data_IF_367740670001
#
_entry.id   IF_367740670001
#
_cell.length_a   1.000
_cell.length_b   1.000
_cell.length_c   1.000
_cell.angle_alpha   90.00
_cell.angle_beta   90.00
_cell.angle_gamma   90.00
#
_symmetry.space_group_name_H-M   'P 1'
#
loop_
_entity.id
_entity.type
_entity.pdbx_description
1 polymer ?
#
# COMPACT_ATOMS: atom_id res chain seq x y z
N UNK A 1 -22.72 7.45 2.20
CA UNK A 1 -22.11 6.49 2.50
C UNK A 1 -21.30 6.61 3.18
N UNK A 2 -21.65 4.92 4.19
CA UNK A 2 -20.66 4.51 5.53
C UNK A 2 -19.48 3.93 4.89
N UNK A 3 -18.23 4.39 5.39
CA UNK A 3 -17.01 4.46 4.95
C UNK A 3 -16.83 2.96 5.54
N UNK A 4 -16.96 2.04 5.91
CA UNK A 4 -16.71 0.59 6.43
C UNK A 4 -15.59 0.33 7.44
N UNK A 5 -14.53 -0.10 7.29
CA UNK A 5 -13.82 -0.68 8.04
C UNK A 5 -12.17 0.03 7.34
N UNK A 6 -11.46 0.49 8.08
CA UNK A 6 -10.30 0.87 8.17
C UNK A 6 -8.94 -0.03 9.15
N UNK A 7 -8.02 -0.97 8.50
CA UNK A 7 -7.51 -1.80 9.16
C UNK A 7 -5.89 -0.81 8.79
N UNK A 8 -4.52 -1.16 9.36
CA UNK A 8 -3.12 -0.62 9.54
C UNK A 8 -2.51 -2.06 10.06
N UNK A 9 -1.43 -2.34 9.44
CA UNK A 9 -0.57 -3.27 9.74
C UNK A 9 1.09 -2.45 10.24
N UNK A 10 1.62 -3.08 10.37
CA UNK A 10 3.08 -2.30 10.73
C UNK A 10 3.62 -3.64 10.16
N UNK A 11 4.40 -3.76 9.44
CA UNK A 11 5.99 -4.64 8.68
C UNK A 11 6.98 -3.97 9.53
N UNK A 12 7.38 -5.05 10.33
CA UNK A 12 8.82 -4.31 11.35
C UNK A 12 9.80 -4.68 11.19
N UNK A 13 11.05 -4.94 11.62
CA UNK A 13 12.69 -5.18 11.36
C UNK A 13 12.57 -5.99 9.97
N UNK A 14 12.51 -4.67 8.63
CA UNK A 14 12.76 -4.94 7.31
C UNK A 14 13.96 -4.72 7.33
N UNK A 15 14.64 -5.67 6.24
CA UNK A 15 16.14 -5.53 5.90
C UNK A 15 15.79 -4.07 4.38
N UNK A 16 16.83 -3.27 4.65
CA UNK A 16 16.95 -2.39 3.91
C UNK A 16 17.67 -2.81 2.87
N UNK A 17 16.42 -1.53 1.56
CA UNK A 17 16.94 -2.12 0.02
C UNK A 17 16.38 -3.39 -0.45
N UNK A 18 15.37 -4.08 -0.15
CA UNK A 18 14.67 -5.64 -0.33
C UNK A 18 13.21 -5.73 -0.76
N UNK A 19 13.03 -6.31 -1.95
CA UNK A 19 11.81 -6.48 -2.17
C UNK A 19 10.43 -7.67 -1.20
N UNK A 20 9.69 -7.00 -0.90
CA UNK A 20 8.93 -7.86 -0.26
C UNK A 20 7.54 -7.54 -0.92
N UNK A 21 6.87 -9.48 -0.62
CA UNK A 21 5.27 -9.50 -1.29
C UNK A 21 4.63 -9.46 0.02
N UNK A 22 3.40 -9.03 -0.12
CA UNK A 22 2.34 -9.26 0.81
C UNK A 22 1.18 -9.22 0.43
N UNK A 23 0.09 -9.86 1.19
CA UNK A 23 -1.10 -9.99 0.50
C UNK A 23 -1.91 -9.33 2.32
N UNK A 24 -2.96 -8.75 1.73
CA UNK A 24 -4.11 -8.18 3.04
C UNK A 24 -5.32 -9.35 2.69
N UNK A 25 -5.09 -9.76 4.22
CA UNK A 25 -6.11 -11.17 4.34
C UNK A 25 -7.15 -10.46 5.38
N UNK A 26 -8.18 -11.27 5.20
CA UNK A 26 -9.38 -11.25 6.09
C UNK A 26 -10.16 -12.35 6.74
N UNK A 27 -9.86 -13.17 7.95
CA UNK A 27 -9.94 -13.85 8.63
C UNK A 27 -12.05 -13.75 8.92
N UNK A 28 -13.00 -14.73 8.35
CA UNK A 28 -13.96 -14.92 8.43
C UNK A 28 -14.24 -15.51 10.01
N UNK A 29 -15.59 -15.36 10.35
CA UNK A 29 -16.31 -16.12 11.69
C UNK A 29 -15.79 -17.33 11.46
N UNK A 30 -15.65 -17.93 10.53
CA UNK A 30 -15.68 -19.40 10.24
C UNK A 30 -14.29 -20.04 9.85
N UNK A 31 -13.41 -19.76 10.10
CA UNK A 31 -12.22 -19.55 10.50
C UNK A 31 -11.48 -19.42 9.02
N UNK A 32 -12.67 -19.29 7.60
CA UNK A 32 -11.92 -19.31 6.40
C UNK A 32 -11.39 -17.73 6.24
N UNK A 33 -10.41 -17.58 5.39
CA UNK A 33 -9.54 -16.47 5.05
C UNK A 33 -9.69 -16.47 3.72
N UNK A 34 -10.18 -14.73 3.25
CA UNK A 34 -10.05 -14.09 2.40
C UNK A 34 -9.26 -13.19 2.16
N UNK A 35 -8.50 -13.93 0.56
CA UNK A 35 -7.23 -12.78 0.73
C UNK A 35 -7.14 -11.86 -0.53
N UNK A 36 -6.86 -10.43 -0.67
CA UNK A 36 -6.62 -9.68 -1.74
C UNK A 36 -5.28 -9.78 -2.55
N UNK A 37 -5.29 -8.94 -3.35
CA UNK A 37 -4.26 -9.16 -4.45
C UNK A 37 -3.14 -9.57 -4.31
N UNK A 38 -1.75 -9.74 -4.07
CA UNK A 38 -0.66 -9.90 -4.17
C UNK A 38 -0.12 -8.45 -4.31
N UNK A 39 0.62 -7.79 -3.45
CA UNK A 39 0.74 -6.15 -3.97
C UNK A 39 2.73 -6.48 -3.57
N UNK A 40 3.92 -5.76 -3.85
CA UNK A 40 5.23 -5.78 -3.53
C UNK A 40 5.58 -4.03 -3.69
N UNK A 41 6.38 -4.45 -2.66
CA UNK A 41 6.95 -3.19 -1.82
C UNK A 41 8.66 -3.47 -1.74
N UNK A 42 9.47 -1.93 -2.22
CA UNK A 42 10.55 -2.14 -1.96
C UNK A 42 11.10 -1.44 -0.51
N UNK A 43 11.78 -1.64 -0.02
CA UNK A 43 12.14 -1.06 1.40
C UNK A 43 13.01 0.25 1.04
N UNK A 44 13.15 1.04 1.99
CA UNK A 44 13.96 2.52 1.82
C UNK A 44 15.27 1.64 2.21
N UNK A 45 16.23 2.41 1.47
CA UNK A 45 17.14 2.57 1.66
C UNK A 45 17.87 2.74 3.34
N UNK A 46 18.77 2.49 4.05
CA UNK A 46 19.64 2.79 5.34
C UNK A 46 19.96 4.67 5.43
N UNK A 47 19.27 4.99 6.09
CA UNK A 47 19.55 6.45 6.45
C UNK A 47 21.22 6.76 6.39
N UNK A 48 21.08 7.92 5.49
CA UNK A 48 22.45 8.22 5.02
C UNK A 48 23.43 7.33 3.89
N UNK A 49 22.71 6.42 3.61
CA UNK A 49 23.55 5.29 2.36
C UNK A 49 23.77 6.02 1.29
N UNK A 50 24.86 5.99 0.68
CA UNK A 50 25.34 6.61 -0.54
C UNK A 50 24.58 5.52 -1.84
N UNK A 51 23.05 6.07 -2.12
CA UNK A 51 22.37 5.72 -3.10
C UNK A 51 21.82 6.41 -4.50
N UNK A 52 21.47 6.02 -5.08
CA UNK A 52 20.52 7.28 -6.06
C UNK A 52 19.02 6.74 -5.37
N UNK A 53 18.60 7.89 -4.68
CA UNK A 53 17.17 8.21 -4.23
C UNK A 53 16.53 9.26 -5.21
N UNK A 54 14.92 8.54 -5.61
CA UNK A 54 14.23 9.80 -6.36
C UNK A 54 13.10 10.15 -5.67
N UNK A 55 12.52 11.07 -5.73
CA UNK A 55 11.44 11.77 -4.87
C UNK A 55 10.55 12.36 -5.73
N UNK A 56 9.54 12.32 -5.80
CA UNK A 56 8.77 13.41 -6.30
C UNK A 56 7.14 13.71 -5.13
N UNK A 57 7.45 15.04 -5.45
CA UNK A 57 6.38 15.94 -4.45
C UNK A 57 5.43 17.05 -5.55
N UNK A 58 4.37 16.44 -5.28
CA UNK A 58 3.16 17.40 -6.19
C UNK A 58 1.90 17.63 -4.77
N UNK A 59 0.62 18.59 -5.34
CA UNK A 59 -0.13 19.08 -4.13
C UNK A 59 -1.04 18.71 -5.09
N UNK A 60 -2.38 18.90 -4.73
CA UNK A 60 -3.68 18.75 -5.18
C UNK A 60 -3.89 18.04 -6.55
N UNK A 61 -3.81 16.37 -6.13
CA UNK A 61 -4.24 15.75 -7.08
C UNK A 61 -5.27 15.70 -7.86
N UNK A 62 -6.41 15.48 -7.10
CA UNK A 62 -8.06 15.33 -7.48
C UNK A 62 -8.11 14.10 -7.73
N UNK A 63 -9.32 13.63 -8.23
CA UNK A 63 -9.92 12.66 -8.91
C UNK A 63 -10.05 12.87 -9.94
N UNK A 64 -10.39 11.44 -10.82
CA UNK A 64 -10.97 11.88 -12.38
C UNK A 64 -11.29 10.55 -12.41
N UNK A 65 -12.36 9.88 -12.99
CA UNK A 65 -12.84 8.90 -13.34
C UNK A 65 -12.67 8.46 -14.76
N UNK A 66 -11.72 7.12 -14.79
CA UNK A 66 -11.10 6.69 -15.87
C UNK A 66 -12.04 6.10 -17.11
N UNK A 67 -13.14 5.98 -16.83
CA UNK A 67 -14.15 5.60 -18.01
C UNK A 67 -14.79 7.19 -18.09
N UNK A 68 -14.85 8.18 -17.64
CA UNK A 68 -15.28 9.47 -18.07
C UNK A 68 -16.45 9.86 -17.30
N UNK A 69 -17.41 8.77 -16.30
CA UNK A 69 -17.78 9.40 -15.84
C UNK A 69 -18.08 10.49 -14.70
N UNK A 70 -18.76 11.12 -14.31
CA UNK A 70 -19.14 12.26 -13.47
C UNK A 70 -18.99 12.07 -12.22
N UNK A 71 -17.91 12.65 -11.36
CA UNK A 71 -18.14 12.35 -9.96
C UNK A 71 -19.60 12.75 -9.28
N UNK A 72 -20.28 11.72 -8.67
CA UNK A 72 -21.84 12.13 -8.21
C UNK A 72 -21.49 11.25 -6.59
#
# INVERSE_FOLDING_TARGET
>A
REPGFVHTWFLKDMWPNIGYSYQIGQEQHDGTMAWGKSSTLHTSYYPGQASLQRVIVFSDMGLGAKDGSSEL
#
